data_IF_186506571414
#
_entry.id   IF_186506571414
#
_cell.length_a   1.000
_cell.length_b   1.000
_cell.length_c   1.000
_cell.angle_alpha   90.00
_cell.angle_beta   90.00
_cell.angle_gamma   90.00
#
_symmetry.space_group_name_H-M   'P 1'
#
loop_
_entity.id
_entity.type
_entity.pdbx_description
1 polymer ?
#
# COMPACT_ATOMS: atom_id res chain seq x y z
N UNK A 1 -0.31 5.89 -29.31
CA UNK A 1 -1.20 5.66 -28.21
C UNK A 1 -0.29 6.99 -26.63
N UNK A 2 -0.22 8.23 -27.22
CA UNK A 2 0.27 9.11 -26.07
C UNK A 2 -1.06 8.83 -24.59
N UNK A 3 -0.78 7.96 -23.70
CA UNK A 3 -0.66 8.24 -22.73
C UNK A 3 -0.57 9.45 -21.64
N UNK A 4 -0.88 10.34 -20.89
CA UNK A 4 -0.63 11.54 -20.42
C UNK A 4 0.98 10.88 -20.13
N UNK A 5 1.88 11.72 -20.28
CA UNK A 5 3.36 11.36 -19.61
C UNK A 5 4.04 11.38 -18.57
N UNK A 6 2.59 11.29 -17.29
CA UNK A 6 2.96 11.37 -15.83
C UNK A 6 3.16 9.96 -15.81
N UNK A 7 4.42 9.76 -15.22
CA UNK A 7 5.16 8.32 -14.83
C UNK A 7 4.47 8.25 -13.14
N UNK A 8 3.67 6.72 -13.74
CA UNK A 8 3.18 6.49 -12.20
C UNK A 8 3.82 6.52 -11.27
N UNK A 9 3.26 6.42 -10.08
CA UNK A 9 4.25 6.46 -8.66
C UNK A 9 5.17 4.81 -8.78
N UNK A 10 6.01 4.75 -8.15
CA UNK A 10 6.90 3.48 -8.12
C UNK A 10 5.87 2.42 -7.01
N UNK A 11 6.54 1.31 -7.71
CA UNK A 11 5.29 0.25 -6.61
C UNK A 11 5.45 0.30 -5.43
N UNK A 12 4.42 0.22 -4.66
CA UNK A 12 4.67 0.08 -3.61
C UNK A 12 4.97 -1.46 -2.58
N UNK A 13 4.86 -2.34 -3.12
CA UNK A 13 5.26 -3.78 -2.46
C UNK A 13 5.26 -4.46 -4.12
N UNK A 14 6.12 -4.41 -4.48
CA UNK A 14 6.89 -5.47 -5.88
C UNK A 14 7.30 -6.73 -5.52
N UNK A 15 8.00 -6.78 -4.12
CA UNK A 15 8.75 -8.19 -3.58
C UNK A 15 8.09 -7.68 -1.92
N UNK A 16 8.32 -9.40 -2.01
CA UNK A 16 7.93 -9.95 -0.27
C UNK A 16 8.76 -8.98 0.57
N UNK A 17 8.88 -8.07 1.63
CA UNK A 17 9.12 -7.41 2.66
C UNK A 17 8.77 -6.23 2.93
N UNK A 18 10.16 -5.05 3.58
CA UNK A 18 9.05 -3.95 3.77
C UNK A 18 9.16 -2.95 2.92
N UNK A 19 8.14 -2.07 2.84
CA UNK A 19 8.21 -1.36 1.85
C UNK A 19 9.03 0.07 2.07
N UNK A 20 9.55 0.31 0.84
CA UNK A 20 10.70 1.70 0.96
C UNK A 20 9.76 3.03 1.69
N UNK A 21 8.55 3.30 1.70
CA UNK A 21 7.37 4.04 2.17
C UNK A 21 6.45 3.69 3.00
N UNK A 22 5.68 4.39 3.69
CA UNK A 22 4.82 3.90 4.43
C UNK A 22 3.37 4.41 3.62
N UNK A 23 2.72 3.81 3.90
CA UNK A 23 1.21 3.20 2.85
C UNK A 23 0.59 4.46 2.71
N UNK A 24 0.43 5.22 3.72
CA UNK A 24 -0.27 6.38 3.56
C UNK A 24 0.41 7.68 3.17
N UNK A 25 2.06 7.90 3.16
CA UNK A 25 2.36 8.48 2.25
C UNK A 25 2.30 7.70 0.70
N UNK A 26 2.47 6.83 0.24
CA UNK A 26 2.68 6.34 -1.03
C UNK A 26 0.78 6.86 -1.55
N UNK A 27 -0.14 6.36 -0.92
CA UNK A 27 -1.39 6.57 -1.18
C UNK A 27 -1.89 8.04 -1.66
N UNK A 28 -1.43 8.92 -1.22
CA UNK A 28 -1.22 10.35 -1.02
C UNK A 28 -0.34 10.58 -2.39
N UNK A 29 0.82 9.73 -3.04
CA UNK A 29 1.33 9.92 -4.04
C UNK A 29 0.69 9.35 -5.13
N UNK A 30 -0.33 8.18 -4.90
CA UNK A 30 -1.79 7.42 -5.73
C UNK A 30 -2.68 9.35 -6.01
N UNK A 31 -3.12 9.66 -5.28
CA UNK A 31 -4.01 10.65 -5.21
C UNK A 31 -3.79 11.45 -5.86
N UNK A 32 -2.35 12.03 -5.85
CA UNK A 32 -2.09 13.13 -6.73
C UNK A 32 -2.06 13.24 -7.97
N UNK A 33 -1.51 11.50 -8.48
CA UNK A 33 -1.25 10.86 -10.21
C UNK A 33 -2.98 10.64 -10.28
N UNK A 34 -3.96 10.00 -9.49
CA UNK A 34 -4.79 10.12 -10.00
C UNK A 34 -5.87 11.38 -10.76
N UNK A 35 -5.65 12.36 -9.71
CA UNK A 35 -5.96 13.66 -9.98
C UNK A 35 -5.38 14.09 -11.10
N UNK A 36 -3.45 14.39 -11.23
CA UNK A 36 -3.40 14.78 -12.68
C UNK A 36 -3.81 13.83 -14.15
N UNK A 37 -4.51 12.70 -13.47
CA UNK A 37 -4.67 12.10 -15.02
C UNK A 37 -5.90 12.48 -15.09
N UNK A 38 -6.80 13.09 -14.86
CA UNK A 38 -8.29 13.20 -14.92
C UNK A 38 -9.01 13.68 -13.40
N UNK A 39 -9.47 14.86 -13.37
CA UNK A 39 -9.80 15.56 -12.84
C UNK A 39 -11.29 14.66 -12.24
N UNK A 40 -11.98 13.72 -12.89
CA UNK A 40 -13.07 13.09 -12.23
C UNK A 40 -12.99 11.49 -13.28
N UNK A 41 -12.30 10.77 -12.11
CA UNK A 41 -11.73 9.22 -12.87
C UNK A 41 -12.94 8.41 -12.01
N UNK A 42 -13.59 7.52 -12.89
CA UNK A 42 -14.82 6.16 -12.33
C UNK A 42 -14.01 5.41 -11.00
N UNK A 43 -14.91 5.10 -10.17
CA UNK A 43 -14.75 4.11 -9.49
C UNK A 43 -13.98 2.92 -9.96
N UNK A 44 -14.63 2.01 -10.58
CA UNK A 44 -14.31 1.24 -11.15
C UNK A 44 -12.41 1.29 -11.96
N UNK A 45 -12.44 2.56 -12.39
CA UNK A 45 -11.39 2.42 -13.16
C UNK A 45 -9.65 3.30 -12.21
N UNK A 46 -10.83 3.90 -10.90
CA UNK A 46 -10.02 3.96 -9.91
C UNK A 46 -9.17 2.76 -8.95
N UNK A 47 -9.97 1.87 -8.84
CA UNK A 47 -9.66 0.65 -8.25
C UNK A 47 -8.67 -0.07 -9.41
N UNK A 48 -8.80 -0.60 -10.48
CA UNK A 48 -8.30 -0.98 -11.26
C UNK A 48 -6.81 -0.32 -11.30
N UNK A 49 -6.41 1.05 -11.10
CA UNK A 49 -5.57 1.70 -11.11
C UNK A 49 -4.69 1.70 -10.41
N UNK A 50 -5.42 1.23 -9.21
CA UNK A 50 -5.05 1.19 -7.82
C UNK A 50 -4.14 -0.03 -7.46
N UNK A 51 -5.04 -1.66 -7.76
CA UNK A 51 -4.66 -2.53 -7.61
C UNK A 51 -3.20 -3.06 -8.70
N UNK A 52 -3.44 -2.09 -9.65
CA UNK A 52 -2.36 -2.16 -11.02
C UNK A 52 -0.76 -1.24 -10.42
N UNK A 53 -1.11 -0.07 -9.97
CA UNK A 53 0.05 0.69 -9.34
C UNK A 53 0.38 -0.32 -8.30
N UNK A 54 0.04 -0.74 -7.38
CA UNK A 54 0.03 -1.00 -5.97
C UNK A 54 1.39 -1.99 -5.63
N UNK A 55 1.78 -2.88 -6.67
CA UNK A 55 2.67 -4.13 -7.04
C UNK A 55 2.37 -4.96 -7.20
N UNK A 56 2.96 -5.95 -7.49
CA UNK A 56 2.55 -7.43 -7.23
C UNK A 56 2.23 -8.16 -5.60
N UNK A 57 3.12 -7.93 -5.32
CA UNK A 57 2.81 -8.83 -4.16
C UNK A 57 1.81 -8.01 -2.69
N UNK A 58 1.66 -6.48 -3.47
CA UNK A 58 0.04 -6.20 -2.39
C UNK A 58 -0.82 -6.48 -3.04
N UNK A 59 -0.69 -6.70 -4.54
CA UNK A 59 -2.11 -7.44 -4.91
C UNK A 59 -2.38 -8.59 -5.07
N UNK A 60 -1.19 -9.23 -4.36
CA UNK A 60 -1.62 -11.01 -4.26
C UNK A 60 -1.95 -10.93 -2.49
N UNK A 61 -1.18 -9.92 -1.31
CA UNK A 61 -2.40 -9.54 -0.90
C UNK A 61 -3.85 -9.21 -0.29
N UNK A 62 -4.05 -8.70 -1.60
CA UNK A 62 -5.10 -7.90 -1.57
C UNK A 62 -6.01 -9.11 -2.05
N UNK A 63 -5.83 -10.11 -2.97
CA UNK A 63 -6.92 -11.31 -3.23
C UNK A 63 -7.04 -12.12 -2.39
N UNK A 64 -6.08 -12.22 -0.85
CA UNK A 64 -6.05 -12.89 0.40
C UNK A 64 -6.92 -12.16 1.00
N UNK A 65 -7.43 -10.76 1.01
CA UNK A 65 -8.61 -10.38 1.78
C UNK A 65 -10.31 -10.64 1.86
N UNK A 66 -10.72 -10.74 2.77
CA UNK A 66 -12.22 -11.05 3.11
C UNK A 66 -12.85 -9.66 1.56
N UNK A 67 -13.73 -9.91 1.08
CA UNK A 67 -14.72 -8.67 0.04
C UNK A 67 -15.61 -8.14 1.21
N UNK A 68 -15.40 -7.35 1.93
CA UNK A 68 -15.99 -6.57 3.39
C UNK A 68 -17.01 -5.85 2.90
N UNK A 69 -17.09 -5.36 1.51
CA UNK A 69 -18.52 -4.51 0.77
C UNK A 69 -17.35 -3.05 0.81
N UNK A 70 -16.47 -2.99 1.34
CA UNK A 70 -15.84 -1.60 1.50
C UNK A 70 -15.00 -1.63 -0.27
N UNK A 71 -15.02 -0.04 0.15
CA UNK A 71 -14.01 0.64 -1.47
C UNK A 71 -12.53 -0.61 -1.38
N UNK A 72 -12.47 -0.98 -2.31
CA UNK A 72 -10.88 -1.79 -2.41
C UNK A 72 -9.37 -0.72 -2.03
N UNK A 73 -9.85 0.74 -2.05
CA UNK A 73 -8.77 1.40 -1.33
C UNK A 73 -8.78 1.39 0.49
N UNK A 74 -10.00 1.27 1.06
CA UNK A 74 -10.39 1.11 2.27
C UNK A 74 -9.86 0.08 2.71
N UNK A 75 -10.20 -1.55 2.10
CA UNK A 75 -9.72 -2.90 2.37
C UNK A 75 -7.93 -2.54 2.44
N UNK A 76 -7.14 -2.06 1.44
CA UNK A 76 -5.79 -1.89 1.36
C UNK A 76 -5.43 -1.18 2.82
N UNK A 77 -5.95 0.53 3.00
CA UNK A 77 -5.67 1.39 4.02
C UNK A 77 -5.99 0.51 5.38
N UNK A 78 -6.72 -0.35 5.62
CA UNK A 78 -6.92 -1.15 6.79
C UNK A 78 -5.96 -1.88 7.20
N UNK A 79 -5.70 -3.02 5.66
CA UNK A 79 -4.41 -3.56 6.01
C UNK A 79 -3.29 -3.62 6.14
N UNK A 80 -2.89 -2.51 5.05
CA UNK A 80 -1.66 -1.73 5.49
C UNK A 80 -1.22 -0.96 6.19
N UNK A 81 -2.07 -0.17 7.15
CA UNK A 81 -2.10 0.87 7.82
C UNK A 81 -1.53 0.02 8.94
N UNK A 82 -2.50 -0.74 9.75
CA UNK A 82 -3.06 -2.12 10.87
C UNK A 82 -1.05 -2.88 10.89
N UNK A 83 -1.07 -3.15 9.52
CA UNK A 83 0.17 -3.75 9.71
C UNK A 83 1.90 -2.78 9.69
N UNK A 84 2.03 -1.91 9.15
CA UNK A 84 2.44 -1.11 9.45
C UNK A 84 3.06 -0.73 11.11
N UNK A 85 1.64 -0.71 11.64
CA UNK A 85 1.57 -0.69 13.02
C UNK A 85 1.99 -1.81 14.07
N UNK A 86 1.56 -2.89 13.49
CA UNK A 86 1.75 -4.17 14.20
C UNK A 86 3.40 -4.22 13.60
N UNK A 87 3.77 -4.01 12.60
CA UNK A 87 5.57 -3.88 12.70
C UNK A 87 6.26 -3.67 13.65
N UNK A 88 5.88 -2.26 13.35
CA UNK A 88 6.74 -1.35 14.24
C UNK A 88 7.05 -1.55 15.75
N UNK A 89 5.92 -2.17 16.30
CA UNK A 89 5.82 -2.80 17.73
C UNK A 89 6.62 -3.89 18.20
N UNK A 90 7.71 -4.67 16.87
CA UNK A 90 8.41 -5.70 17.08
C UNK A 90 9.79 -5.40 17.06
N UNK A 91 10.44 -4.18 17.04
CA UNK A 91 12.01 -3.69 17.26
C UNK A 91 11.74 -3.19 18.44
N UNK A 92 11.44 -3.69 20.11
CA UNK A 92 11.52 -3.45 21.37
C UNK A 92 11.62 -4.42 22.02
N UNK A 93 12.00 -5.97 21.43
CA UNK A 93 12.52 -6.37 22.92
C UNK A 93 13.88 -7.30 22.27
N UNK A 94 15.37 -6.62 22.95
CA UNK A 94 16.31 -7.30 22.49
C UNK A 94 16.44 -8.06 24.14
N UNK A 95 16.44 -9.39 23.85
CA UNK A 95 16.58 -10.71 24.99
C UNK A 95 17.89 -10.28 25.65
N UNK A 96 18.15 -9.20 26.34
CA UNK A 96 18.97 -9.13 27.28
C UNK A 96 19.00 -9.87 28.67
N UNK A 97 19.38 -11.31 29.05
CA UNK A 97 19.36 -11.68 30.37
C UNK A 97 20.16 -12.36 29.93
N UNK A 98 20.80 -13.11 31.30
CA UNK A 98 21.16 -12.50 32.37
C UNK A 98 22.52 -12.41 32.96
N UNK A 99 23.52 -11.38 33.77
CA UNK A 99 24.67 -12.15 34.09
C UNK A 99 24.08 -11.84 35.87
N UNK A 100 24.23 -12.78 36.87
CA UNK A 100 24.97 -12.42 38.34
C UNK A 100 26.01 -12.33 38.40
N UNK A 101 26.76 -11.58 39.22
CA UNK A 101 27.47 -11.54 40.09
C UNK A 101 27.46 -10.53 41.31
#
# INVERSE_FOLDING_TARGET
>A
MARLGISPPPAFLQSPGVSTVPFEAWIRMFDNYVLALADKMGDKRNSALLIHTVGAEAQRIFHTLPEIGVSDEDALKTFFCAKTERCRGVEQVSPESPTSW
#
